data_IF_775478959000
#
_entry.id   IF_775478959000
#
_cell.length_a   1.000
_cell.length_b   1.000
_cell.length_c   1.000
_cell.angle_alpha   90.00
_cell.angle_beta   90.00
_cell.angle_gamma   90.00
#
_symmetry.space_group_name_H-M   'P 1'
#
loop_
_entity.id
_entity.type
_entity.pdbx_description
1 polymer ?
#
# COMPACT_ATOMS: atom_id res chain seq x y z
N UNK A 1 16.25 10.16 9.12
CA UNK A 1 15.86 9.45 7.68
C UNK A 1 15.37 11.01 6.56
N UNK A 2 15.49 11.04 5.92
CA UNK A 2 15.36 11.93 4.71
C UNK A 2 13.62 12.06 4.72
N UNK A 3 12.65 13.15 5.11
CA UNK A 3 11.40 13.08 5.49
C UNK A 3 10.99 13.57 3.65
N UNK A 4 9.92 13.16 2.98
CA UNK A 4 9.21 11.77 3.08
C UNK A 4 9.99 10.75 2.84
N UNK A 5 9.96 9.40 3.99
CA UNK A 5 10.24 8.27 3.65
C UNK A 5 9.81 7.86 2.20
N UNK A 6 11.10 6.67 1.90
CA UNK A 6 10.51 5.78 0.56
C UNK A 6 9.82 4.38 1.38
N UNK A 7 9.17 3.59 0.32
CA UNK A 7 8.89 2.46 1.16
C UNK A 7 7.51 2.15 -0.07
N UNK A 8 8.35 1.23 -0.98
CA UNK A 8 7.72 0.19 -2.26
C UNK A 8 7.24 -1.10 -1.90
N UNK A 9 6.00 -1.01 -2.62
CA UNK A 9 5.94 -2.26 -2.86
C UNK A 9 6.62 -3.19 -3.37
N UNK A 10 6.71 -4.43 -2.64
CA UNK A 10 7.85 -5.51 -3.29
C UNK A 10 6.65 -6.84 -3.07
N UNK A 11 6.84 -7.53 -3.85
CA UNK A 11 6.59 -9.10 -3.84
C UNK A 11 6.95 -10.08 -2.67
N UNK A 12 6.12 -11.03 -1.63
CA UNK A 12 6.64 -11.75 -0.78
C UNK A 12 7.56 -12.63 -1.73
N UNK A 13 7.38 -13.07 -3.08
CA UNK A 13 7.74 -14.43 -3.63
C UNK A 13 8.78 -14.70 -4.62
N UNK A 14 8.49 -13.16 -5.12
CA UNK A 14 9.70 -12.92 -6.18
C UNK A 14 10.33 -11.47 -6.12
N UNK A 15 11.87 -12.15 -6.09
CA UNK A 15 12.82 -10.68 -6.02
C UNK A 15 12.64 -10.02 -7.55
N UNK A 16 13.11 -8.57 -7.33
CA UNK A 16 13.68 -8.03 -8.54
C UNK A 16 14.56 -7.32 -8.10
N UNK A 17 15.75 -7.18 -9.36
CA UNK A 17 17.04 -6.41 -9.18
C UNK A 17 16.72 -4.83 -9.00
N UNK A 18 15.23 -4.32 -8.63
CA UNK A 18 15.19 -2.74 -9.00
C UNK A 18 14.44 -2.34 -7.60
N UNK A 19 14.43 -3.29 -6.60
CA UNK A 19 13.91 -3.45 -4.81
C UNK A 19 14.52 -2.42 -4.13
N UNK A 20 15.85 -2.07 -4.39
CA UNK A 20 16.64 -1.87 -3.60
C UNK A 20 17.15 -0.25 -3.93
N UNK A 21 16.57 0.15 -5.43
CA UNK A 21 16.88 1.56 -5.97
C UNK A 21 16.49 2.31 -4.99
N UNK A 22 16.86 3.78 -5.16
CA UNK A 22 16.39 4.84 -4.19
C UNK A 22 16.50 4.58 -2.46
N UNK A 23 17.00 3.61 -1.68
CA UNK A 23 17.42 2.80 -0.94
C UNK A 23 16.33 3.07 0.25
N UNK A 24 15.40 2.08 -0.20
CA UNK A 24 14.09 2.27 0.65
C UNK A 24 14.21 1.80 2.14
N UNK A 25 13.47 2.92 3.16
CA UNK A 25 13.73 2.80 4.42
C UNK A 25 12.37 1.49 4.81
N UNK A 26 11.59 1.09 4.50
CA UNK A 26 11.00 0.41 4.45
C UNK A 26 9.82 -0.76 3.38
N UNK A 27 9.98 -1.56 3.39
CA UNK A 27 8.83 -2.44 1.73
C UNK A 27 7.64 -2.88 2.61
N UNK A 28 6.80 -2.48 1.84
CA UNK A 28 5.77 -2.95 1.62
C UNK A 28 5.71 -3.97 0.88
N UNK A 29 5.24 -5.35 1.70
CA UNK A 29 5.65 -6.90 2.02
C UNK A 29 4.17 -7.69 1.13
N UNK A 30 3.85 -7.49 -0.26
CA UNK A 30 2.60 -7.94 -0.94
C UNK A 30 2.81 -9.45 -1.54
N UNK A 31 1.16 -10.21 -0.89
CA UNK A 31 0.53 -9.99 -0.18
C UNK A 31 0.26 -10.79 0.85
N UNK A 32 -0.58 -10.98 1.95
CA UNK A 32 -1.09 -11.59 2.79
C UNK A 32 -2.34 -11.82 2.20
N UNK A 33 -2.92 -12.90 1.77
CA UNK A 33 -4.45 -12.96 2.15
C UNK A 33 -4.93 -14.79 2.34
N UNK A 34 -5.87 -14.87 2.26
CA UNK A 34 -6.97 -15.67 3.34
C UNK A 34 -7.22 -17.39 2.20
N UNK A 35 -6.27 -18.21 2.79
CA UNK A 35 -5.69 -19.34 2.14
C UNK A 35 -7.05 -20.51 2.59
N UNK A 36 -6.87 -21.83 2.65
CA UNK A 36 -7.72 -22.74 2.94
C UNK A 36 -8.43 -22.86 4.16
N UNK A 37 -9.60 -22.91 4.17
CA UNK A 37 -10.69 -22.89 5.44
C UNK A 37 -10.92 -21.18 5.83
N UNK A 38 -10.64 -20.20 5.24
CA UNK A 38 -10.74 -19.09 4.96
C UNK A 38 -10.23 -17.64 6.31
N UNK A 39 -9.54 -18.30 7.70
CA UNK A 39 -8.85 -17.83 8.49
C UNK A 39 -7.38 -18.02 8.64
N UNK A 40 -6.72 -18.73 7.78
CA UNK A 40 -5.31 -18.77 7.28
C UNK A 40 -4.65 -17.98 6.61
N UNK A 41 -3.20 -17.22 7.00
CA UNK A 41 -2.97 -16.29 5.92
C UNK A 41 -2.37 -17.11 5.63
N UNK A 42 -1.93 -16.61 4.04
CA UNK A 42 -1.11 -17.08 2.65
C UNK A 42 -0.29 -15.98 2.34
N UNK A 43 0.92 -16.36 1.47
CA UNK A 43 1.58 -15.59 0.35
C UNK A 43 1.05 -16.00 -0.47
N UNK A 44 -0.10 -15.36 -1.14
CA UNK A 44 -0.85 -16.12 -2.01
C UNK A 44 -1.09 -17.33 -2.03
N UNK A 45 -0.25 -18.38 -2.94
CA UNK A 45 -0.55 -19.85 -2.82
C UNK A 45 0.31 -20.44 -1.89
N UNK A 46 1.39 -19.99 -1.06
CA UNK A 46 2.66 -20.41 0.06
C UNK A 46 2.23 -20.14 1.41
N UNK A 47 2.61 -21.33 2.06
CA UNK A 47 2.32 -20.97 4.03
C UNK A 47 3.15 -19.67 4.25
N UNK A 48 2.37 -19.12 5.15
CA UNK A 48 2.71 -18.29 5.71
C UNK A 48 4.37 -18.09 6.51
N UNK A 49 4.74 -19.13 6.98
CA UNK A 49 5.88 -19.76 6.51
C UNK A 49 7.00 -20.49 5.85
N UNK A 50 6.59 -20.41 4.74
CA UNK A 50 7.44 -20.63 3.86
C UNK A 50 8.86 -20.36 3.61
N UNK A 51 9.39 -21.06 4.09
CA UNK A 51 11.16 -21.27 3.60
C UNK A 51 12.10 -19.73 3.28
N UNK A 52 11.43 -20.01 1.85
CA UNK A 52 11.83 -19.04 0.27
C UNK A 52 11.24 -17.77 0.60
N UNK A 53 10.02 -17.70 1.27
CA UNK A 53 9.67 -16.31 1.78
C UNK A 53 10.83 -15.42 2.80
N UNK A 54 10.56 -16.40 3.59
CA UNK A 54 11.36 -16.22 4.84
C UNK A 54 12.90 -15.93 4.37
N UNK A 55 13.71 -16.59 3.33
CA UNK A 55 14.87 -16.04 3.64
C UNK A 55 15.09 -14.75 2.42
N UNK A 56 13.81 -14.73 1.59
CA UNK A 56 13.71 -13.50 0.51
C UNK A 56 13.09 -12.32 1.90
N UNK A 57 12.80 -12.55 3.05
CA UNK A 57 12.56 -11.59 4.03
C UNK A 57 13.89 -11.07 4.66
N UNK A 58 14.86 -11.87 4.46
CA UNK A 58 15.72 -11.79 5.34
C UNK A 58 16.90 -10.70 4.62
N UNK A 59 16.48 -10.90 3.07
CA UNK A 59 17.64 -10.21 2.01
C UNK A 59 17.02 -9.06 2.26
N UNK A 60 15.97 -8.30 2.05
CA UNK A 60 15.51 -7.21 2.17
C UNK A 60 15.78 -6.23 3.48
N UNK A 61 15.64 -7.35 4.89
CA UNK A 61 16.20 -6.63 6.23
C UNK A 61 17.72 -6.48 6.18
N UNK A 62 18.61 -7.07 4.81
CA UNK A 62 20.20 -7.21 5.02
C UNK A 62 20.71 -5.57 4.40
N UNK A 63 19.29 -4.92 4.03
CA UNK A 63 20.30 -3.10 3.99
C UNK A 63 19.87 -2.35 4.91
N UNK A 64 19.55 -2.97 6.05
CA UNK A 64 18.94 -1.65 7.12
C UNK A 64 17.61 -1.68 7.31
N UNK A 65 16.81 -2.05 6.24
CA UNK A 65 15.08 -1.27 5.84
C UNK A 65 14.23 -2.37 6.58
N UNK A 66 13.60 -1.86 7.14
CA UNK A 66 12.10 -2.77 7.85
C UNK A 66 11.16 -3.22 6.71
N UNK A 67 10.67 -3.89 7.11
CA UNK A 67 9.19 -4.66 6.32
C UNK A 67 7.71 -4.26 7.15
N UNK A 68 6.90 -4.45 6.11
CA UNK A 68 5.48 -3.70 6.51
C UNK A 68 4.62 -5.27 6.11
N UNK A 69 4.12 -5.85 6.35
CA UNK A 69 3.25 -6.74 5.83
C UNK A 69 2.04 -6.61 5.71
N UNK A 70 1.49 -6.56 4.15
CA UNK A 70 0.55 -5.86 3.65
C UNK A 70 -0.43 -7.04 3.33
N UNK A 71 -1.19 -7.19 3.95
CA UNK A 71 -3.00 -7.58 4.06
C UNK A 71 -3.68 -7.52 2.58
N UNK A 72 -4.39 -8.06 1.78
CA UNK A 72 -5.31 -7.77 1.01
C UNK A 72 -4.70 -7.48 -0.07
N UNK A 73 -4.93 -6.41 -1.10
CA UNK A 73 -4.81 -5.91 -2.60
C UNK A 73 -5.77 -6.52 -3.73
N UNK A 74 -5.76 -5.65 -4.48
CA UNK A 74 -6.30 -6.43 -5.85
C UNK A 74 -7.22 -7.58 -6.00
N UNK A 75 -6.01 -8.93 -5.57
CA UNK A 75 -6.19 -10.29 -5.98
C UNK A 75 -6.14 -11.16 -4.99
N UNK A 76 -6.99 -12.38 -5.03
CA UNK A 76 -7.25 -12.86 -3.68
C UNK A 76 -8.47 -13.04 -2.53
N UNK A 77 -8.42 -13.59 -1.85
CA UNK A 77 -9.51 -13.16 -1.09
C UNK A 77 -9.04 -12.50 0.31
N UNK A 78 -9.89 -11.61 0.74
CA UNK A 78 -8.98 -10.60 1.86
C UNK A 78 -9.58 -11.27 2.86
N UNK A 79 -8.89 -11.32 4.06
CA UNK A 79 -8.55 -12.62 5.20
C UNK A 79 -10.07 -12.14 6.05
N UNK A 80 -10.68 -10.25 6.64
CA UNK A 80 -11.58 -10.90 6.99
C UNK A 80 -13.10 -10.67 6.27
N UNK A 81 -12.61 -10.92 4.82
CA UNK A 81 -14.11 -11.62 3.79
C UNK A 81 -14.18 -12.74 3.75
N UNK A 82 -13.60 -13.95 4.68
CA UNK A 82 -13.63 -15.04 5.34
C UNK A 82 -13.70 -15.54 6.39
N UNK A 83 -12.83 -14.63 7.41
CA UNK A 83 -12.63 -14.73 8.26
C UNK A 83 -13.89 -14.35 9.60
N UNK A 84 -14.41 -14.61 10.20
CA UNK A 84 -15.50 -13.93 10.97
C UNK A 84 -15.56 -13.65 12.28
N UNK A 85 -14.86 -15.01 12.65
CA UNK A 85 -13.68 -14.82 14.44
C UNK A 85 -13.41 -13.78 14.41
N UNK A 86 -13.10 -13.13 15.09
CA UNK A 86 -12.58 -11.28 15.50
C UNK A 86 -11.02 -12.31 15.99
N UNK A 87 -10.78 -13.12 16.80
CA UNK A 87 -9.88 -13.67 17.70
C UNK A 87 -9.26 -14.70 16.75
N UNK A 88 -9.84 -15.20 15.86
CA UNK A 88 -8.98 -16.02 14.49
C UNK A 88 -8.67 -15.49 13.97
N UNK A 89 -9.00 -14.19 13.30
CA UNK A 89 -8.63 -12.96 12.56
C UNK A 89 -7.77 -12.21 13.24
N UNK A 90 -7.42 -11.91 14.27
CA UNK A 90 -6.44 -11.00 15.00
C UNK A 90 -5.28 -12.41 15.25
N UNK A 91 -5.33 -13.35 15.02
CA UNK A 91 -4.59 -14.44 15.40
C UNK A 91 -3.97 -14.52 14.01
N UNK A 92 -4.60 -14.59 12.70
CA UNK A 92 -3.62 -14.57 11.52
C UNK A 92 -3.14 -13.57 11.44
N UNK A 93 -3.55 -12.14 11.79
CA UNK A 93 -2.66 -11.25 11.42
C UNK A 93 -1.46 -10.99 12.18
N UNK A 94 -1.64 -11.78 13.74
CA UNK A 94 -0.23 -11.72 14.62
C UNK A 94 0.27 -12.73 13.36
N UNK A 95 -0.12 -13.81 12.94
CA UNK A 95 0.97 -15.00 12.82
C UNK A 95 1.91 -14.76 11.22
N UNK A 96 1.15 -13.63 10.34
CA UNK A 96 1.84 -12.91 9.58
C UNK A 96 3.37 -12.17 9.50
N UNK A 97 2.41 -11.20 10.66
CA UNK A 97 3.87 -10.06 11.33
C UNK A 97 4.89 -11.24 12.08
N UNK A 98 4.59 -12.27 12.61
CA UNK A 98 5.44 -13.21 13.46
C UNK A 98 6.39 -13.46 12.34
N UNK A 99 5.65 -14.13 11.54
CA UNK A 99 6.36 -15.12 10.10
C UNK A 99 7.32 -13.97 9.20
N UNK A 100 6.84 -12.85 9.58
CA UNK A 100 7.68 -11.70 8.69
C UNK A 100 8.97 -11.29 9.62
N UNK A 101 8.82 -11.28 11.35
CA UNK A 101 9.37 -10.74 12.26
C UNK A 101 9.42 -9.35 11.83
N UNK A 102 8.43 -8.61 11.98
CA UNK A 102 7.33 -7.36 11.41
C UNK A 102 6.71 -6.63 12.51
N UNK A 103 6.56 -5.53 12.69
CA UNK A 103 5.65 -4.53 13.97
C UNK A 103 4.72 -3.56 13.34
N UNK A 104 4.89 -3.80 11.51
CA UNK A 104 4.31 -2.97 11.01
C UNK A 104 3.57 -3.71 10.13
N UNK A 105 1.65 -3.44 10.03
CA UNK A 105 1.34 -4.26 9.00
C UNK A 105 0.33 -2.81 8.07
N UNK A 106 0.14 -3.41 7.16
CA UNK A 106 -0.71 -2.32 6.06
C UNK A 106 -1.94 -3.21 5.75
N UNK A 107 -3.07 -3.04 5.75
CA UNK A 107 -4.25 -3.19 5.52
C UNK A 107 -4.60 -2.99 4.03
N UNK A 108 -4.86 -3.24 2.96
CA UNK A 108 -4.71 -3.02 1.46
C UNK A 108 -6.30 -2.89 0.98
N UNK A 109 -7.42 -2.31 1.27
CA UNK A 109 -8.37 -2.87 1.16
C UNK A 109 -9.36 -2.35 -0.51
N UNK A 110 -9.67 -3.06 -1.40
CA UNK A 110 -9.74 -2.77 -2.61
C UNK A 110 -11.04 -3.21 -2.90
N UNK A 111 -11.87 -3.17 -3.95
CA UNK A 111 -13.02 -3.54 -4.27
C UNK A 111 -14.20 -3.67 -3.73
N UNK A 112 -14.63 -5.23 -3.96
CA UNK A 112 -15.65 -5.62 -2.93
C UNK A 112 -15.88 -5.35 -1.61
N UNK A 113 -14.54 -5.73 -0.51
CA UNK A 113 -14.28 -5.52 0.45
C UNK A 113 -14.87 -4.21 0.97
N UNK A 114 -14.35 -3.23 0.51
CA UNK A 114 -14.89 -1.76 0.88
C UNK A 114 -16.23 -1.46 1.36
N UNK A 115 -17.15 -2.24 0.76
CA UNK A 115 -18.40 -2.18 0.71
C UNK A 115 -19.10 -3.40 1.49
N UNK A 116 -18.96 -4.86 2.20
CA UNK A 116 -19.18 -5.64 2.97
C UNK A 116 -18.77 -5.12 4.20
N UNK A 117 -19.90 -4.51 4.65
CA UNK A 117 -20.10 -3.46 5.96
C UNK A 117 -19.51 -4.82 7.17
N UNK A 118 -19.82 -6.11 6.97
CA UNK A 118 -19.54 -7.17 8.09
C UNK A 118 -17.78 -7.17 8.21
N UNK A 119 -17.39 -7.37 6.84
CA UNK A 119 -15.91 -7.66 6.63
C UNK A 119 -15.49 -6.43 7.56
N UNK A 120 -15.70 -5.25 6.85
CA UNK A 120 -15.42 -3.42 7.38
C UNK A 120 -15.46 -4.11 9.70
N UNK A 121 -16.17 -4.15 9.77
CA UNK A 121 -16.67 -4.06 11.16
C UNK A 121 -15.99 -5.41 12.00
N UNK A 122 -16.14 -6.79 11.37
CA UNK A 122 -14.97 -7.88 11.72
C UNK A 122 -13.50 -7.31 11.67
N UNK A 123 -12.76 -6.50 10.62
CA UNK A 123 -11.34 -6.66 10.14
C UNK A 123 -11.11 -5.36 11.88
N UNK A 124 -12.08 -3.96 11.54
CA UNK A 124 -11.59 -3.23 12.73
C UNK A 124 -11.81 -3.77 14.17
N UNK A 125 -12.72 -4.94 14.65
CA UNK A 125 -12.66 -5.66 16.07
C UNK A 125 -11.18 -5.98 15.81
N UNK A 126 -10.61 -7.60 14.94
CA UNK A 126 -9.44 -7.75 14.97
C UNK A 126 -8.15 -7.58 15.23
N UNK A 127 -7.92 -6.05 14.75
CA UNK A 127 -6.84 -5.03 14.34
C UNK A 127 -6.77 -4.52 15.83
N UNK A 128 -8.13 -4.40 16.34
CA UNK A 128 -7.94 -3.53 17.57
C UNK A 128 -7.68 -4.37 18.34
N UNK A 129 -7.88 -6.02 18.65
CA UNK A 129 -7.31 -6.91 19.19
C UNK A 129 -6.28 -6.99 19.37
N UNK A 130 -5.45 -6.87 17.94
CA UNK A 130 -4.43 -7.41 17.89
C UNK A 130 -2.84 -6.12 18.31
N UNK A 131 -3.83 -4.67 18.19
CA UNK A 131 -3.20 -3.96 18.76
C UNK A 131 -3.43 -3.73 20.50
N UNK A 132 -3.73 -4.66 21.18
CA UNK A 132 -3.88 -4.97 22.39
C UNK A 132 -3.47 -5.91 23.17
N UNK A 133 -2.91 -6.89 22.29
CA UNK A 133 -1.99 -8.30 22.66
C UNK A 133 -0.90 -7.51 22.29
N UNK A 134 -0.41 -6.66 21.29
CA UNK A 134 0.86 -6.39 21.03
C UNK A 134 0.71 -4.69 20.58
N UNK A 135 1.23 -3.87 21.36
CA UNK A 135 0.93 -2.49 21.34
C UNK A 135 1.98 -1.61 20.78
N UNK A 136 3.18 -2.20 20.40
CA UNK A 136 4.16 -2.30 19.16
C UNK A 136 3.50 -1.88 17.87
N UNK A 137 2.35 -2.57 17.55
CA UNK A 137 2.00 -2.84 16.12
C UNK A 137 1.38 -1.35 15.97
N UNK A 138 1.93 -0.94 14.53
CA UNK A 138 1.98 0.21 13.82
C UNK A 138 0.88 -0.31 12.73
N UNK A 139 -0.10 0.58 12.52
CA UNK A 139 -1.30 -0.38 11.39
C UNK A 139 -2.03 1.07 10.35
N UNK A 140 -1.44 0.64 8.97
CA UNK A 140 -2.19 1.54 8.01
C UNK A 140 -3.20 0.93 7.41
N UNK A 141 -3.79 1.62 6.34
CA UNK A 141 -5.00 1.25 5.11
C UNK A 141 -4.52 1.87 4.00
N UNK A 142 -4.22 0.84 3.16
CA UNK A 142 -4.30 1.69 1.75
C UNK A 142 -5.66 1.42 0.78
N UNK A 143 -5.86 2.65 0.42
CA UNK A 143 -7.11 2.75 0.04
C UNK A 143 -7.13 3.63 -1.50
N UNK A 144 -8.16 3.02 -2.42
CA UNK A 144 -8.33 4.04 -3.41
C UNK A 144 -9.18 5.35 -3.29
N UNK A 145 -8.45 5.46 -4.05
CA UNK A 145 -8.73 7.60 -3.70
C UNK A 145 -9.20 8.13 -5.39
N UNK A 146 -10.41 8.95 -5.37
CA UNK A 146 -10.33 9.42 -6.46
C UNK A 146 -9.60 11.05 -6.35
N UNK A 147 -9.38 12.22 -7.06
CA UNK A 147 -8.78 13.49 -7.49
C UNK A 147 -9.97 14.39 -6.32
N UNK A 148 -10.88 13.62 -5.95
CA UNK A 148 -11.95 14.67 -4.79
C UNK A 148 -11.69 13.99 -3.53
N UNK A 149 -10.34 12.63 -3.82
CA UNK A 149 -10.95 12.23 -1.98
C UNK A 149 -10.97 10.76 -2.01
N UNK A 150 -11.38 10.27 -0.62
CA UNK A 150 -11.86 9.02 -0.41
C UNK A 150 -13.53 8.79 -0.99
N UNK A 151 -13.45 7.70 -1.32
CA UNK A 151 -15.28 7.30 -1.62
C UNK A 151 -15.29 7.34 -0.18
N UNK A 152 -17.26 7.12 -0.52
CA UNK A 152 -17.75 6.65 0.81
C UNK A 152 -17.78 5.14 1.65
N UNK A 153 -16.75 4.55 0.84
CA UNK A 153 -16.97 3.39 1.16
C UNK A 153 -15.39 2.60 1.78
N UNK A 154 -14.52 3.67 1.26
CA UNK A 154 -12.93 3.69 1.87
C UNK A 154 -13.09 4.56 3.27
N UNK A 155 -13.70 5.64 3.20
CA UNK A 155 -14.16 6.64 4.19
C UNK A 155 -15.23 5.45 5.67
N UNK A 156 -16.06 4.29 5.29
CA UNK A 156 -16.46 3.53 6.03
C UNK A 156 -15.21 3.01 6.61
N UNK A 157 -14.52 2.45 5.74
CA UNK A 157 -13.81 1.82 6.57
C UNK A 157 -12.51 1.92 7.81
N UNK A 158 -11.94 3.45 7.48
CA UNK A 158 -11.30 4.47 8.33
C UNK A 158 -12.55 4.93 9.73
N UNK A 159 -13.53 5.64 9.20
CA UNK A 159 -14.69 5.44 10.28
C UNK A 159 -14.59 3.94 11.21
N UNK A 160 -15.59 3.18 10.97
CA UNK A 160 -15.05 2.19 11.27
C UNK A 160 -13.98 1.48 12.01
N UNK A 161 -12.79 1.37 11.76
CA UNK A 161 -11.32 1.46 12.38
C UNK A 161 -11.45 2.23 13.81
N UNK A 162 -11.79 3.80 13.45
CA UNK A 162 -11.88 4.18 14.29
C UNK A 162 -12.69 4.35 15.52
N UNK A 163 -14.01 4.07 14.92
CA UNK A 163 -14.78 3.15 16.16
C UNK A 163 -14.94 1.96 16.59
N UNK A 164 -14.41 1.15 16.43
CA UNK A 164 -13.48 0.22 17.17
C UNK A 164 -12.23 0.23 17.92
N UNK A 165 -11.80 1.45 17.99
CA UNK A 165 -10.65 1.75 18.62
C UNK A 165 -9.43 1.47 18.04
N UNK A 166 -9.36 1.13 16.67
CA UNK A 166 -8.09 0.98 16.10
C UNK A 166 -7.23 2.01 16.26
N UNK A 167 -5.64 2.34 16.49
CA UNK A 167 -4.79 2.98 16.44
C UNK A 167 -4.44 3.58 14.87
N UNK A 168 -4.46 4.00 14.09
CA UNK A 168 -4.46 4.32 12.94
C UNK A 168 -3.29 5.17 13.08
N UNK A 169 -2.08 4.54 11.80
CA UNK A 169 -0.85 5.06 12.47
C UNK A 169 -0.83 5.98 11.00
N UNK A 170 -0.90 5.62 9.75
CA UNK A 170 -1.39 6.40 8.53
C UNK A 170 -1.97 5.83 7.37
N UNK A 171 -2.61 6.74 6.52
CA UNK A 171 -3.76 6.10 5.46
C UNK A 171 -2.86 6.43 4.03
N UNK A 172 -2.92 5.23 3.56
CA UNK A 172 -2.18 5.44 2.72
C UNK A 172 -2.97 5.54 1.36
N UNK A 173 -3.00 6.32 0.26
CA UNK A 173 -3.65 6.35 -0.32
C UNK A 173 -3.00 6.39 -2.10
N UNK A 174 -3.88 4.98 -2.63
CA UNK A 174 -3.88 4.80 -3.86
C UNK A 174 -3.67 5.78 -5.31
N UNK A 175 -2.68 6.26 -5.43
CA UNK A 175 -3.09 7.69 -6.67
C UNK A 175 -2.88 7.17 -7.87
N UNK A 176 -4.03 6.57 -8.21
CA UNK A 176 -3.57 5.29 -9.37
C UNK A 176 -5.24 4.95 -10.07
N UNK A 177 -5.31 4.68 -11.38
CA UNK A 177 -6.26 4.13 -10.90
C UNK A 177 -7.76 5.11 -10.98
N UNK A 178 -7.46 5.71 -11.96
CA UNK A 178 -8.96 7.40 -11.76
C UNK A 178 -9.89 7.31 -12.70
N UNK A 179 -9.64 6.34 -13.51
CA UNK A 179 -11.12 5.89 -14.59
C UNK A 179 -10.81 6.98 -15.87
N UNK A 180 -11.01 6.68 -17.31
CA UNK A 180 -10.74 6.91 -18.84
C UNK A 180 -11.59 8.38 -18.58
N UNK A 181 -12.57 8.86 -18.07
CA UNK A 181 -12.59 10.61 -17.86
C UNK A 181 -11.89 11.54 -17.64
N UNK A 182 -10.99 11.24 -16.84
CA UNK A 182 -9.62 11.57 -16.15
C UNK A 182 -8.64 12.70 -17.30
N UNK A 183 -8.07 13.31 -17.67
CA UNK A 183 -7.05 13.65 -19.01
C UNK A 183 -6.40 14.36 -18.82
N UNK A 184 -6.18 15.06 -17.61
CA UNK A 184 -5.35 15.59 -16.67
C UNK A 184 -3.40 15.30 -16.22
N UNK A 185 -3.17 15.42 -15.98
CA UNK A 185 -1.04 15.26 -15.83
C UNK A 185 -1.73 14.08 -13.95
N UNK A 186 -1.55 13.37 -13.78
CA UNK A 186 -1.72 11.73 -13.10
C UNK A 186 -0.54 12.53 -11.89
N UNK A 187 0.35 13.12 -11.56
CA UNK A 187 0.80 13.70 -11.24
C UNK A 187 -0.05 14.75 -10.26
N UNK A 188 -0.95 16.06 -10.86
CA UNK A 188 -1.50 16.73 -11.03
C UNK A 188 -2.94 16.26 -10.00
N UNK A 189 -3.20 14.37 -10.51
CA UNK A 189 -4.36 14.00 -9.74
C UNK A 189 -3.93 13.71 -8.35
N UNK A 190 -2.57 13.14 -8.09
CA UNK A 190 -1.96 12.59 -6.94
C UNK A 190 -2.53 13.90 -5.90
N UNK A 191 -1.71 14.77 -6.18
CA UNK A 191 -1.89 16.11 -5.04
C UNK A 191 -3.30 16.24 -5.10
N UNK A 192 -4.07 16.77 -6.15
CA UNK A 192 -5.69 16.97 -5.59
C UNK A 192 -6.05 15.91 -4.81
N UNK A 193 -5.96 14.29 -4.46
CA UNK A 193 -6.70 13.56 -4.11
C UNK A 193 -5.79 13.52 -2.51
N UNK A 194 -4.32 13.95 -2.81
CA UNK A 194 -3.82 14.32 -1.33
C UNK A 194 -4.17 15.40 -0.42
N UNK A 195 -4.52 16.74 -1.17
CA UNK A 195 -5.69 17.55 -0.52
C UNK A 195 -6.74 17.34 -0.34
N UNK A 196 -7.49 16.61 -0.90
CA UNK A 196 -8.71 16.11 -1.10
C UNK A 196 -9.06 15.25 0.72
N UNK A 197 -8.29 14.12 0.47
CA UNK A 197 -7.72 12.98 1.68
C UNK A 197 -7.71 14.04 2.79
N UNK A 198 -6.43 14.76 2.89
CA UNK A 198 -5.68 15.32 4.12
C UNK A 198 -7.50 16.15 5.05
N UNK A 199 -8.19 17.06 4.23
CA UNK A 199 -9.35 17.11 4.44
C UNK A 199 -10.27 16.28 5.17
N UNK A 200 -10.00 14.83 4.87
CA UNK A 200 -11.04 14.06 5.06
C UNK A 200 -10.41 13.27 6.63
N UNK A 201 -9.32 12.92 6.36
CA UNK A 201 -8.19 12.59 7.75
C UNK A 201 -8.59 13.71 8.73
N UNK A 202 -8.54 15.05 9.07
CA UNK A 202 -8.64 15.99 9.74
C UNK A 202 -9.99 15.88 10.46
N UNK A 203 -11.53 15.65 9.60
CA UNK A 203 -12.68 14.90 9.84
C UNK A 203 -12.34 13.94 10.38
N UNK A 204 -12.56 12.66 9.98
CA UNK A 204 -12.23 11.49 10.38
C UNK A 204 -12.06 11.10 12.10
N UNK A 205 -10.10 11.34 11.57
CA UNK A 205 -9.39 11.16 13.33
C UNK A 205 -9.34 12.67 13.87
N UNK A 206 -10.04 13.91 13.92
CA UNK A 206 -9.85 14.97 14.28
C UNK A 206 -8.41 15.68 14.54
N UNK A 207 -7.63 15.41 13.65
CA UNK A 207 -6.49 15.61 13.58
C UNK A 207 -5.81 17.03 13.47
N UNK A 208 -5.12 18.04 13.91
CA UNK A 208 -4.31 19.06 13.22
C UNK A 208 -4.13 18.90 11.97
N UNK A 209 -4.00 20.11 11.31
CA UNK A 209 -3.84 20.15 9.35
C UNK A 209 -2.13 19.24 9.38
N UNK A 210 -1.11 19.42 10.10
CA UNK A 210 0.02 18.94 10.04
C UNK A 210 -0.07 17.50 10.47
N UNK A 211 -0.51 17.46 11.42
CA UNK A 211 -0.61 15.88 12.12
C UNK A 211 -1.32 14.99 10.68
N UNK A 212 -2.40 15.48 10.32
CA UNK A 212 -3.18 14.97 8.95
C UNK A 212 -2.23 14.66 7.97
N UNK A 213 -0.83 15.71 7.51
CA UNK A 213 -0.26 15.27 6.64
C UNK A 213 0.50 14.43 6.76
N UNK A 214 1.05 14.16 8.28
CA UNK A 214 1.66 13.27 8.27
C UNK A 214 1.17 12.05 9.01
N UNK A 215 0.14 11.59 8.73
CA UNK A 215 -0.70 10.46 8.68
C UNK A 215 -1.13 10.30 7.53
N UNK A 216 -1.24 11.04 6.24
CA UNK A 216 -1.48 10.74 4.76
C UNK A 216 0.43 10.40 4.51
N UNK A 217 0.02 8.86 3.34
CA UNK A 217 0.58 8.44 2.40
C UNK A 217 0.28 8.38 0.78
N UNK A 218 1.53 8.83 -0.18
CA UNK A 218 0.79 8.19 -1.16
C UNK A 218 1.66 7.03 -2.05
N UNK A 219 1.16 6.14 -2.68
CA UNK A 219 1.47 5.12 -3.61
C UNK A 219 0.79 5.71 -4.86
N UNK A 220 1.66 5.63 -5.64
CA UNK A 220 1.50 6.10 -7.12
C UNK A 220 1.84 4.42 -8.09
N UNK A 221 1.22 3.96 -8.87
CA UNK A 221 0.97 2.95 -10.08
C UNK A 221 2.01 3.86 -10.82
N UNK A 222 3.10 3.14 -11.23
CA UNK A 222 3.85 3.76 -12.08
C UNK A 222 4.40 3.49 -13.13
N UNK A 223 4.51 4.80 -14.44
CA UNK A 223 4.15 3.92 -16.07
C UNK A 223 2.30 4.05 -16.14
N UNK A 224 2.57 2.65 -17.34
CA UNK A 224 1.21 2.38 -17.75
C UNK A 224 0.35 1.97 -16.33
N UNK A 225 -0.51 2.49 -16.58
CA UNK A 225 -1.79 1.78 -15.37
C UNK A 225 -3.09 1.00 -16.25
N UNK A 226 -3.61 0.14 -15.09
CA UNK A 226 -5.11 -0.38 -15.71
C UNK A 226 -5.73 0.11 -16.30
N UNK A 227 -5.90 1.14 -16.27
CA UNK A 227 -6.69 2.40 -16.79
C UNK A 227 -6.28 3.07 -17.99
N UNK A 228 -7.14 3.21 -19.05
CA UNK A 228 -6.69 3.68 -20.59
C UNK A 228 -6.47 5.51 -19.94
N UNK A 229 -5.18 5.09 -20.94
CA UNK A 229 -4.59 6.42 -20.95
C UNK A 229 -4.11 7.62 -19.91
N UNK A 230 -3.87 6.35 -18.80
CA UNK A 230 -3.27 6.91 -17.61
C UNK A 230 -1.75 6.48 -17.90
N UNK A 231 -0.77 7.40 -17.61
CA UNK A 231 0.19 7.36 -17.57
C UNK A 231 1.16 7.85 -16.77
N UNK A 232 1.61 7.46 -15.59
CA UNK A 232 2.13 8.40 -14.63
C UNK A 232 3.69 8.20 -14.70
N UNK A 233 4.05 9.24 -15.23
CA UNK A 233 5.89 9.54 -15.97
C UNK A 233 6.66 9.83 -15.03
N UNK A 234 8.11 9.83 -15.11
CA UNK A 234 8.75 10.55 -14.35
C UNK A 234 8.87 11.99 -13.77
N UNK A 235 7.95 12.43 -14.58
CA UNK A 235 7.73 14.12 -14.17
C UNK A 235 6.77 13.92 -13.23
N UNK A 236 5.87 13.34 -13.47
CA UNK A 236 4.63 13.42 -12.07
C UNK A 236 5.42 12.50 -10.97
N UNK A 237 6.60 11.64 -11.18
CA UNK A 237 7.05 11.28 -9.96
C UNK A 237 8.02 12.15 -8.81
N UNK A 238 8.63 13.13 -9.62
CA UNK A 238 9.38 14.24 -9.05
C UNK A 238 8.26 15.49 -8.37
N UNK A 239 7.18 15.16 -8.97
CA UNK A 239 5.96 16.22 -8.39
C UNK A 239 5.34 16.01 -7.21
N UNK A 240 5.32 14.75 -7.59
CA UNK A 240 4.18 13.41 -6.05
C UNK A 240 5.62 13.87 -4.73
N UNK A 241 6.91 13.88 -4.87
CA UNK A 241 8.06 13.74 -4.47
C UNK A 241 8.02 15.47 -3.88
N UNK A 242 8.32 16.11 -4.43
CA UNK A 242 8.00 17.48 -4.30
C UNK A 242 7.12 18.13 -3.27
N UNK A 243 5.77 17.70 -3.59
CA UNK A 243 4.67 18.32 -2.68
C UNK A 243 4.53 17.12 -1.44
N UNK A 244 5.60 15.93 -1.74
CA UNK A 244 5.69 15.41 -0.89
C UNK A 244 6.59 15.33 0.87
N UNK A 245 7.56 16.47 0.00
CA UNK A 245 8.79 16.91 1.02
C UNK A 245 8.04 18.21 1.93
N UNK A 246 7.45 19.09 0.25
CA UNK A 246 6.66 20.47 1.22
C UNK A 246 5.71 20.20 2.60
N UNK A 247 4.70 19.03 2.22
CA UNK A 247 3.88 18.87 3.18
C UNK A 247 3.78 18.21 4.49
N UNK A 248 5.39 17.64 4.46
CA UNK A 248 6.08 16.44 5.41
C UNK A 248 5.53 15.29 5.76
N UNK A 249 4.77 14.63 4.27
CA UNK A 249 3.82 13.69 4.27
C UNK A 249 4.35 12.25 4.98
N UNK A 250 4.05 11.10 5.45
CA UNK A 250 4.35 10.41 6.25
C UNK A 250 5.73 9.45 5.23
N UNK A 251 5.16 8.92 3.92
CA UNK A 251 5.67 8.19 3.10
C UNK A 251 5.33 8.67 1.57
N UNK A 252 6.06 8.21 0.95
CA UNK A 252 5.81 7.99 -1.03
C UNK A 252 6.40 6.43 -1.08
N UNK A 253 5.69 6.14 -2.10
CA UNK A 253 5.45 4.59 -2.00
C UNK A 253 5.14 5.00 -3.97
N UNK A 254 5.22 3.24 -4.18
CA UNK A 254 4.95 2.87 -5.54
C UNK A 254 4.42 1.50 -5.77
N UNK A 255 3.56 1.23 -6.86
CA UNK A 255 3.21 -0.34 -7.43
C UNK A 255 3.68 -0.66 -8.81
N UNK A 256 5.00 -1.22 -8.81
CA UNK A 256 5.59 -1.68 -7.84
C UNK A 256 7.30 -1.70 -8.10
N UNK A 257 7.94 -2.08 -6.72
CA UNK A 257 9.41 -1.92 -7.46
C UNK A 257 9.58 -2.91 -8.40
N UNK A 258 9.02 -3.78 -9.09
CA UNK A 258 9.59 -4.77 -9.81
C UNK A 258 9.51 -3.89 -11.07
N UNK A 259 8.48 -3.27 -10.91
CA UNK A 259 7.83 -2.51 -12.58
C UNK A 259 9.05 -1.34 -12.91
N UNK A 260 9.80 -1.28 -12.02
CA UNK A 260 10.42 0.31 -12.40
C UNK A 260 12.06 -0.10 -12.96
N UNK A 261 11.44 -0.62 -14.14
CA UNK A 261 12.17 -0.50 -15.55
C UNK A 261 12.01 -0.48 -17.03
N UNK A 262 12.30 -0.45 -17.74
CA UNK A 262 11.80 0.03 -19.35
C UNK A 262 11.30 -1.76 -19.54
N UNK A 263 10.21 -2.05 -20.17
CA UNK A 263 9.96 -3.36 -20.90
C UNK A 263 10.81 -3.71 -21.71
N UNK A 264 11.19 -4.91 -22.03
CA UNK A 264 11.46 -5.77 -23.10
C UNK A 264 11.21 -5.13 -24.69
N UNK A 265 11.61 -5.26 -25.59
CA UNK A 265 11.38 -5.12 -27.01
C UNK A 265 9.92 -5.44 -27.40
N UNK A 266 8.84 -5.16 -27.77
CA UNK A 266 7.40 -6.31 -27.96
C UNK A 266 7.16 -6.38 -27.34
N UNK A 267 7.29 -6.05 -25.89
CA UNK A 267 6.64 -6.89 -24.58
C UNK A 267 5.41 -5.70 -24.13
N UNK A 268 6.12 -4.68 -23.91
CA UNK A 268 4.61 -3.31 -23.67
C UNK A 268 3.93 -3.44 -24.99
N UNK A 269 2.48 -3.47 -24.70
CA UNK A 269 1.67 -3.16 -25.59
C UNK A 269 0.80 -1.51 -24.86
N UNK A 270 0.51 -0.69 -25.84
CA UNK A 270 -0.46 -0.09 -25.57
C UNK A 270 -1.18 0.07 -24.67
N UNK A 271 -1.35 0.54 -23.47
CA UNK A 271 -2.18 0.76 -22.40
C UNK A 271 -2.76 -0.45 -21.63
N UNK A 272 -1.30 -1.09 -22.08
CA UNK A 272 -1.75 -2.37 -21.14
C UNK A 272 -0.70 -2.52 -20.11
N UNK A 273 -0.78 -2.77 -18.54
CA UNK A 273 -0.14 -2.43 -17.57
C UNK A 273 0.44 -3.80 -17.32
N UNK A 274 1.65 -3.69 -17.19
CA UNK A 274 3.02 -4.74 -17.29
C UNK A 274 2.79 -5.37 -15.62
N UNK A 275 3.58 -6.56 -15.39
CA UNK A 275 3.38 -6.55 -14.18
C UNK A 275 5.08 -6.66 -13.17
N UNK A 276 6.27 -6.68 -14.41
CA UNK A 276 7.36 -6.47 -13.93
C UNK A 276 8.48 -5.24 -14.73
N UNK A 277 7.38 -4.60 -15.38
CA UNK A 277 8.19 -3.11 -16.24
C UNK A 277 7.06 -2.08 -16.09
N UNK A 278 7.09 -0.58 -16.31
CA UNK A 278 6.27 0.13 -16.37
C UNK A 278 5.66 0.77 -17.50
N UNK A 279 6.24 -0.08 -18.54
CA UNK A 279 5.36 -0.02 -19.96
C UNK A 279 6.39 1.83 -20.86
N UNK A 280 7.03 2.48 -20.05
CA UNK A 280 7.46 3.51 -20.44
C UNK A 280 9.40 3.42 -21.10
N UNK A 281 9.49 4.45 -21.26
CA UNK A 281 10.94 4.44 -21.56
C UNK A 281 11.88 5.11 -20.18
N UNK A 282 12.28 3.99 -19.31
CA UNK A 282 13.27 4.46 -18.53
C UNK A 282 14.61 4.19 -18.37
N UNK A 283 15.68 4.43 -17.39
CA UNK A 283 16.00 3.55 -16.46
C UNK A 283 15.77 2.81 -15.91
N UNK A 284 16.26 1.02 -15.57
CA UNK A 284 16.16 1.03 -13.87
C UNK A 284 15.85 1.62 -12.81
N UNK A 285 15.15 1.67 -11.83
CA UNK A 285 15.28 2.19 -10.85
C UNK A 285 15.14 3.92 -10.79
N UNK A 286 14.50 4.28 -12.15
CA UNK A 286 14.63 5.51 -12.39
C UNK A 286 13.66 6.54 -11.44
N UNK A 287 12.29 5.12 -11.04
CA UNK A 287 11.37 5.98 -10.32
C UNK A 287 11.64 6.02 -8.55
N UNK A 288 12.05 4.86 -8.59
CA UNK A 288 12.48 4.89 -6.94
C UNK A 288 13.60 5.75 -6.43
N UNK A 289 14.33 6.55 -7.51
CA UNK A 289 15.27 7.62 -7.14
C UNK A 289 14.65 8.97 -7.32
N UNK A 290 13.66 9.23 -8.52
CA UNK A 290 12.36 9.82 -8.09
C UNK A 290 11.83 10.28 -6.68
N UNK A 291 11.42 9.02 -6.70
CA UNK A 291 10.63 9.33 -5.20
C UNK A 291 11.65 8.85 -3.72
N UNK A 292 12.29 8.68 -3.89
CA UNK A 292 13.67 9.03 -2.60
C UNK A 292 14.09 10.11 -2.43
N UNK A 293 14.13 10.84 -3.49
CA UNK A 293 14.64 12.54 -3.38
C UNK A 293 16.19 12.17 -3.50
#
# INVERSE_FOLDING_TARGET
MPSPAYAPYVSATAASDTESAGSPSTYNLAFVIAGRGGCTPTWGKYDIGKASVQSRISALKSSGSSVRVSFGGASGKELATTCKSVSKLAGAYAAALDAAGATEADFDIEGPPLSDSKSVAVRSKAIALLQKQRPEVRVSFTLPVMPHGLNKDSLAVLKSAKAGGVRVSTVNIMTMNYGSSYDDDMGTYAIKAAKATHKQLKKVFGLSPEAAWKALALTSMIGVNDVDNETFTLSDAAQVRSFAEEKDVAWVSMWAAARDRQCARGKAKANVAQTDCSGIKQRSGAFAEAFSG
#
